data_IF_839683398254
#
_entry.id   IF_839683398254
#
_cell.length_a   1.000
_cell.length_b   1.000
_cell.length_c   1.000
_cell.angle_alpha   90.00
_cell.angle_beta   90.00
_cell.angle_gamma   90.00
#
_symmetry.space_group_name_H-M   'P 1'
#
loop_
_entity.id
_entity.type
_entity.pdbx_description
1 polymer ?
#
# COMPACT_ATOMS: atom_id res chain seq x y z
N UNK A 1 -4.63 3.30 -9.57
CA UNK A 1 -4.85 3.36 -8.27
C UNK A 1 -5.88 3.94 -7.63
N UNK A 2 -7.30 4.06 -7.76
CA UNK A 2 -8.55 4.25 -7.24
C UNK A 2 -8.36 2.97 -6.04
N UNK A 3 -9.35 3.48 -4.69
CA UNK A 3 -9.37 3.21 -3.85
C UNK A 3 -9.61 1.53 -4.47
N UNK A 4 -10.13 0.38 -3.31
CA UNK A 4 -10.41 -1.00 -3.84
C UNK A 4 -10.96 -1.11 -4.95
N UNK A 5 -10.18 -1.59 -5.84
CA UNK A 5 -11.11 -1.79 -7.22
C UNK A 5 -12.50 -2.50 -7.21
N UNK A 6 -13.39 -2.01 -8.33
CA UNK A 6 -14.46 -2.15 -8.55
C UNK A 6 -14.80 -3.59 -9.47
N UNK A 7 -14.46 -4.58 -8.68
CA UNK A 7 -14.01 -6.08 -9.59
C UNK A 7 -15.85 -6.68 -8.70
N UNK A 8 -15.83 -7.41 -9.83
CA UNK A 8 -17.60 -8.08 -8.72
C UNK A 8 -17.27 -9.06 -7.80
N UNK A 9 -15.91 -9.35 -7.78
CA UNK A 9 -15.53 -10.74 -6.63
C UNK A 9 -14.62 -9.99 -5.51
N UNK A 10 -14.78 -8.47 -5.84
CA UNK A 10 -14.02 -7.71 -4.35
C UNK A 10 -14.42 -6.10 -4.58
N UNK A 11 -16.07 -5.82 -4.22
CA UNK A 11 -17.06 -4.97 -3.92
C UNK A 11 -15.78 -3.97 -3.08
N UNK A 12 -16.56 -2.52 -2.95
CA UNK A 12 -15.96 -1.51 -1.75
C UNK A 12 -16.30 -1.92 -0.26
N UNK A 13 -15.82 -1.80 0.19
CA UNK A 13 -16.27 -1.82 1.63
C UNK A 13 -17.16 -0.70 1.90
N UNK A 14 -17.92 -0.97 2.77
CA UNK A 14 -18.84 0.15 3.70
C UNK A 14 -18.08 0.82 4.79
N UNK A 15 -18.46 1.63 4.94
CA UNK A 15 -18.15 2.53 6.27
C UNK A 15 -17.30 1.89 7.35
N UNK A 16 -18.47 1.05 7.65
CA UNK A 16 -18.86 -0.29 9.01
C UNK A 16 -17.62 -1.01 9.07
N UNK A 17 -17.55 -1.52 8.08
CA UNK A 17 -16.46 -2.82 6.88
C UNK A 17 -14.74 -1.61 7.20
N UNK A 18 -14.90 -0.42 6.72
CA UNK A 18 -13.76 0.35 7.22
C UNK A 18 -12.99 0.57 8.48
N UNK A 19 -14.08 0.67 9.11
CA UNK A 19 -13.74 1.57 10.57
C UNK A 19 -13.16 0.41 11.01
N UNK A 20 -13.81 -1.09 10.82
CA UNK A 20 -13.65 -2.21 11.73
C UNK A 20 -12.25 -2.54 11.23
N UNK A 21 -11.85 -2.27 10.51
CA UNK A 21 -10.23 -2.42 9.66
C UNK A 21 -9.07 -1.84 10.47
N UNK A 22 -9.13 -1.05 10.67
CA UNK A 22 -8.69 0.47 10.74
C UNK A 22 -8.89 0.76 12.34
N UNK A 23 -7.83 0.41 12.81
CA UNK A 23 -7.82 0.47 13.97
C UNK A 23 -7.11 2.10 14.61
N UNK A 24 -7.67 2.94 15.54
CA UNK A 24 -7.20 4.38 15.98
C UNK A 24 -5.49 4.39 15.55
N UNK A 25 -4.83 3.54 16.18
CA UNK A 25 -3.42 3.83 15.56
C UNK A 25 -3.04 4.39 14.30
N UNK A 26 -3.22 3.69 13.60
CA UNK A 26 -3.18 3.88 12.12
C UNK A 26 -3.37 5.62 11.51
N UNK A 27 -4.09 5.81 12.22
CA UNK A 27 -4.45 7.45 12.03
C UNK A 27 -3.60 8.40 12.92
N UNK A 28 -3.61 8.03 14.41
CA UNK A 28 -2.71 8.87 15.14
C UNK A 28 -1.53 8.44 15.90
N UNK A 29 -0.47 7.59 15.05
CA UNK A 29 0.94 7.95 14.85
C UNK A 29 1.18 6.94 16.74
N UNK A 30 0.62 6.84 17.37
CA UNK A 30 0.71 6.23 18.68
C UNK A 30 1.04 4.57 18.99
N UNK A 31 1.18 4.31 17.87
CA UNK A 31 1.87 2.85 17.54
C UNK A 31 2.66 2.27 16.37
N UNK A 32 3.63 3.15 15.56
CA UNK A 32 4.29 3.19 14.51
C UNK A 32 4.75 1.69 13.96
N UNK A 33 4.95 0.67 14.80
CA UNK A 33 5.84 -0.55 15.11
C UNK A 33 4.36 -1.49 14.25
N UNK A 34 3.35 -1.08 14.73
CA UNK A 34 1.59 -1.74 14.30
C UNK A 34 0.94 -1.35 12.82
N UNK A 35 1.47 0.26 12.15
CA UNK A 35 1.10 0.59 11.11
C UNK A 35 0.82 1.74 11.33
N UNK A 36 0.69 2.31 10.20
CA UNK A 36 0.48 3.94 9.94
C UNK A 36 0.03 4.57 8.85
N UNK A 37 -1.42 5.19 9.09
CA UNK A 37 -1.76 5.42 7.76
C UNK A 37 -0.93 7.17 6.90
N UNK A 38 -0.87 7.61 6.02
CA UNK A 38 -0.49 9.04 5.88
C UNK A 38 -1.38 9.57 4.47
N UNK A 39 -1.86 10.72 4.73
CA UNK A 39 -2.71 11.57 3.41
C UNK A 39 -1.80 11.66 2.64
N UNK A 40 -1.87 11.71 1.27
CA UNK A 40 -1.19 11.56 0.27
C UNK A 40 -1.66 13.58 -0.36
N UNK A 41 -0.79 14.50 -0.21
CA UNK A 41 -1.13 15.86 -0.72
C UNK A 41 -0.54 16.38 -1.63
N UNK A 42 -1.25 16.62 -2.64
CA UNK A 42 -0.53 17.11 -3.97
C UNK A 42 -1.35 18.42 -4.56
N UNK A 43 -0.45 19.45 -5.04
CA UNK A 43 -0.97 20.71 -5.05
C UNK A 43 -1.70 21.25 -3.87
N UNK A 44 -1.54 20.91 -2.73
CA UNK A 44 -2.70 22.17 -1.65
C UNK A 44 -4.01 20.92 -1.44
N UNK A 45 -3.66 19.85 -2.18
CA UNK A 45 -5.46 19.00 -2.36
C UNK A 45 -4.47 17.59 -1.64
N UNK A 46 -5.32 17.22 -1.12
CA UNK A 46 -5.80 15.84 -0.18
C UNK A 46 -6.43 14.70 -1.35
N UNK A 47 -5.39 13.99 -2.05
CA UNK A 47 -5.29 12.83 -3.72
C UNK A 47 -5.28 11.44 -3.79
N UNK A 48 -5.02 11.18 -1.67
CA UNK A 48 -5.52 9.57 -1.36
C UNK A 48 -4.75 9.41 -0.48
N UNK A 49 -4.47 8.11 0.08
CA UNK A 49 -3.63 7.61 1.16
C UNK A 49 -3.09 6.79 1.19
N UNK A 50 -1.71 6.63 1.50
CA UNK A 50 -1.26 5.22 1.80
C UNK A 50 -0.99 5.02 2.62
N UNK A 51 -0.25 3.46 3.15
CA UNK A 51 -0.04 3.27 4.59
C UNK A 51 1.06 1.68 4.48
N UNK A 52 1.13 1.60 5.69
CA UNK A 52 2.34 0.34 6.08
C UNK A 52 1.49 -0.16 6.79
N UNK A 53 1.63 -1.83 6.61
CA UNK A 53 1.35 -2.71 7.71
C UNK A 53 2.13 -2.73 8.77
N UNK A 54 1.70 -4.01 10.05
CA UNK A 54 2.95 -4.19 11.56
C UNK A 54 3.80 -4.29 10.44
N UNK A 55 5.30 -3.97 11.06
CA UNK A 55 7.03 -3.66 10.89
C UNK A 55 6.75 -5.37 11.33
N UNK A 56 7.26 -6.41 10.53
CA UNK A 56 8.11 -7.72 10.95
C UNK A 56 9.66 -7.46 11.84
N UNK A 57 9.62 -7.24 12.66
CA UNK A 57 10.98 -6.65 13.32
C UNK A 57 12.40 -7.91 13.21
N UNK A 58 11.50 -9.19 13.20
CA UNK A 58 12.84 -10.24 12.65
C UNK A 58 13.04 -10.38 10.90
N UNK A 59 11.67 -10.18 10.33
CA UNK A 59 12.73 -10.18 8.61
C UNK A 59 12.91 -8.72 8.12
N UNK A 60 12.47 -7.48 8.85
CA UNK A 60 12.50 -6.03 8.78
C UNK A 60 11.45 -5.81 7.38
N UNK A 61 10.59 -6.27 7.74
CA UNK A 61 9.25 -6.23 6.36
C UNK A 61 8.12 -5.33 6.98
N UNK A 62 7.54 -5.08 6.03
CA UNK A 62 6.33 -4.67 5.72
C UNK A 62 5.31 -4.23 4.69
N UNK A 63 4.40 -4.74 4.51
CA UNK A 63 3.14 -4.56 3.17
C UNK A 63 2.70 -2.95 3.46
N UNK A 64 2.72 -3.01 1.78
CA UNK A 64 1.92 -1.19 1.99
C UNK A 64 0.44 -1.42 1.55
N UNK A 65 -0.05 -0.77 1.40
CA UNK A 65 -1.55 -0.38 0.92
C UNK A 65 -1.43 0.89 0.16
N UNK A 66 -2.05 1.33 -1.24
CA UNK A 66 -2.42 2.71 -1.55
C UNK A 66 -3.44 3.16 -2.32
N UNK A 67 -4.08 3.93 -2.00
CA UNK A 67 -5.56 4.46 -2.81
C UNK A 67 -5.29 5.93 -3.18
N UNK A 68 -5.80 6.32 -4.47
CA UNK A 68 -5.85 7.58 -4.83
C UNK A 68 -7.62 7.63 -5.04
N UNK A 69 -7.62 9.01 -4.60
CA UNK A 69 -9.44 9.63 -4.66
C UNK A 69 -9.84 9.14 -5.42
N UNK A 70 -9.41 9.42 -7.02
CA UNK A 70 -10.13 9.88 -8.71
C UNK A 70 -9.35 9.45 -9.50
N UNK A 71 -10.03 8.73 -10.69
CA UNK A 71 -8.45 8.44 -12.01
C UNK A 71 -7.95 9.56 -12.72
N UNK A 72 -8.04 10.89 -12.15
CA UNK A 72 -7.68 11.54 -12.51
C UNK A 72 -6.17 12.08 -11.93
N UNK A 73 -6.19 11.09 -10.68
CA UNK A 73 -4.73 11.18 -10.47
C UNK A 73 -3.58 10.10 -10.63
N UNK A 74 -4.61 9.22 -11.35
CA UNK A 74 -3.77 7.89 -11.59
C UNK A 74 -3.06 8.02 -13.04
N UNK A 75 -2.23 7.19 -13.30
CA UNK A 75 -1.08 7.42 -14.31
C UNK A 75 -0.17 8.98 -14.75
N UNK A 76 -0.28 9.45 -13.30
CA UNK A 76 1.34 10.93 -13.57
C UNK A 76 1.77 10.95 -12.72
N UNK A 77 2.19 9.86 -12.17
CA UNK A 77 3.66 9.21 -11.49
C UNK A 77 3.08 9.78 -10.25
N UNK A 78 2.46 9.81 -9.36
CA UNK A 78 2.06 10.41 -8.38
C UNK A 78 2.15 9.07 -7.16
N UNK A 79 1.40 7.64 -7.68
CA UNK A 79 1.48 6.73 -6.67
C UNK A 79 2.87 6.28 -6.72
N UNK A 80 3.88 6.18 -8.03
CA UNK A 80 5.07 6.04 -7.78
C UNK A 80 5.62 6.89 -6.99
N UNK A 81 5.88 7.89 -6.92
CA UNK A 81 6.21 8.83 -5.96
C UNK A 81 6.02 8.58 -4.27
N UNK A 82 4.88 8.39 -4.47
CA UNK A 82 3.94 8.08 -3.06
C UNK A 82 4.71 7.10 -2.09
N UNK A 83 4.71 5.71 -3.31
CA UNK A 83 5.44 4.91 -2.37
C UNK A 83 7.05 4.46 -2.34
N UNK A 84 7.60 5.70 -3.35
CA UNK A 84 9.12 6.12 -3.19
C UNK A 84 9.80 6.12 -1.69
N UNK A 85 8.51 7.30 -1.48
CA UNK A 85 9.11 8.13 -0.35
C UNK A 85 8.48 7.74 0.87
N UNK A 86 7.27 6.61 0.63
CA UNK A 86 6.73 5.74 1.96
C UNK A 86 8.21 4.73 2.33
N UNK A 87 8.53 4.42 1.30
CA UNK A 87 9.62 3.26 1.28
C UNK A 87 11.28 3.61 1.80
N UNK A 88 11.74 4.65 1.18
CA UNK A 88 12.97 5.48 1.91
C UNK A 88 12.65 5.96 3.33
N UNK A 89 11.57 6.64 3.52
CA UNK A 89 10.96 6.88 4.70
C UNK A 89 11.19 5.48 5.92
N UNK A 90 10.63 4.08 5.41
CA UNK A 90 10.67 3.05 6.38
C UNK A 90 12.00 2.47 6.39
N UNK A 91 12.92 2.77 5.49
CA UNK A 91 14.33 2.28 5.85
C UNK A 91 14.83 3.08 6.65
N UNK A 92 14.48 4.31 6.58
CA UNK A 92 15.61 5.33 7.59
C UNK A 92 15.28 5.23 9.14
N UNK A 93 13.83 5.39 9.38
CA UNK A 93 13.35 5.19 10.77
C UNK A 93 13.47 3.93 11.26
N UNK A 94 13.11 2.61 10.48
CA UNK A 94 12.81 1.33 11.19
C UNK A 94 13.47 0.47 10.72
N UNK A 95 14.53 0.51 9.66
CA UNK A 95 15.87 -0.45 9.04
C UNK A 95 14.66 -1.69 8.49
N UNK A 96 13.49 -0.83 7.65
CA UNK A 96 12.64 -2.16 6.91
C UNK A 96 13.14 -1.80 5.40
N UNK A 97 13.66 -3.13 5.59
CA UNK A 97 15.00 -3.39 4.38
C UNK A 97 13.77 -4.07 3.22
N UNK A 98 12.62 -4.90 3.48
CA UNK A 98 12.19 -5.65 2.60
C UNK A 98 11.00 -4.68 2.73
N UNK A 99 10.22 -4.41 1.71
CA UNK A 99 8.34 -3.94 1.43
C UNK A 99 7.62 -4.54 0.27
N UNK A 100 6.86 -5.52 0.93
CA UNK A 100 5.95 -5.79 -0.33
C UNK A 100 4.35 -4.78 -0.53
N UNK A 101 4.08 -5.06 -1.63
CA UNK A 101 2.80 -4.57 -2.24
C UNK A 101 1.82 -5.81 -2.84
N UNK A 102 0.71 -5.88 -2.87
CA UNK A 102 0.13 -7.16 -3.55
C UNK A 102 -1.31 -6.35 -4.33
N UNK A 103 -1.25 -5.57 -5.39
CA UNK A 103 -2.31 -4.86 -6.22
C UNK A 103 -3.27 -6.36 -6.81
N UNK A 104 -4.07 -6.51 -7.26
CA UNK A 104 -4.62 -7.00 -8.49
C UNK A 104 -4.10 -6.77 -9.94
N UNK A 105 -3.87 -8.18 -10.02
CA UNK A 105 -3.27 -8.55 -11.88
C UNK A 105 -3.89 -7.59 -12.71
N UNK A 106 -5.44 -7.66 -12.39
CA UNK A 106 -5.96 -6.40 -13.08
C UNK A 106 -6.19 -5.36 -13.44
N UNK A 107 -5.35 -4.27 -12.40
CA UNK A 107 -4.96 -3.59 -11.75
C UNK A 107 -3.67 -3.07 -12.55
N UNK A 108 -3.93 -3.08 -14.12
CA UNK A 108 -2.37 -3.15 -14.40
C UNK A 108 -1.14 -1.64 -14.09
N UNK A 109 -2.17 -0.65 -14.01
CA UNK A 109 -1.55 0.62 -13.59
C UNK A 109 -1.20 0.54 -12.56
N UNK A 110 -1.91 0.13 -11.23
CA UNK A 110 -0.70 -0.03 -10.14
C UNK A 110 0.33 -1.27 -10.45
N UNK A 111 0.30 -1.99 -10.90
CA UNK A 111 1.18 -2.95 -10.70
C UNK A 111 2.56 -2.27 -12.03
N UNK A 112 2.58 -1.24 -12.81
CA UNK A 112 3.23 -0.53 -13.84
C UNK A 112 3.96 0.29 -13.03
N UNK A 113 3.41 1.06 -12.08
CA UNK A 113 3.03 1.90 -11.24
C UNK A 113 4.53 1.83 -10.37
N UNK A 114 4.31 0.31 -9.37
CA UNK A 114 4.92 0.26 -8.47
C UNK A 114 6.51 -0.52 -9.27
N UNK A 115 6.32 -1.36 -10.36
CA UNK A 115 7.57 -1.55 -11.11
C UNK A 115 8.35 -0.26 -11.34
N UNK A 116 7.74 0.82 -11.42
CA UNK A 116 8.78 1.82 -11.54
C UNK A 116 9.26 2.42 -10.42
N UNK A 117 8.63 2.09 -9.70
CA UNK A 117 9.18 2.27 -8.22
C UNK A 117 10.17 1.52 -7.75
N UNK A 118 10.47 0.18 -8.59
CA UNK A 118 11.50 -0.81 -8.12
C UNK A 118 11.11 -1.99 -7.68
N UNK A 119 9.92 -1.74 -7.56
CA UNK A 119 9.32 -3.34 -6.93
C UNK A 119 9.33 -4.36 -8.23
N UNK A 120 9.28 -5.69 -7.78
CA UNK A 120 9.52 -7.15 -8.87
C UNK A 120 8.15 -7.80 -8.45
N UNK A 121 7.87 -8.60 -9.10
CA UNK A 121 6.97 -9.82 -9.05
C UNK A 121 8.39 -10.63 -8.37
N UNK A 122 7.39 -11.47 -7.06
CA UNK A 122 8.23 -12.36 -6.92
C UNK A 122 6.52 -13.82 -6.21
N UNK A 123 7.40 -14.93 -5.98
CA UNK A 123 6.61 -16.03 -5.83
C UNK A 123 6.87 -16.37 -4.71
N UNK A 124 7.94 -16.62 -3.90
CA UNK A 124 7.97 -16.09 -2.50
C UNK A 124 7.10 -15.40 -1.82
N UNK A 125 6.38 -16.07 -1.15
CA UNK A 125 5.22 -15.56 -0.62
C UNK A 125 5.74 -15.99 1.26
N UNK A 126 4.94 -14.68 1.74
CA UNK A 126 5.36 -15.00 3.10
C UNK A 126 4.70 -15.72 3.71
N UNK A 127 5.15 -16.44 4.92
CA UNK A 127 3.81 -17.12 5.72
C UNK A 127 2.54 -16.90 5.97
N UNK A 128 2.75 -15.74 6.43
CA UNK A 128 1.36 -15.21 7.31
C UNK A 128 0.87 -14.09 5.95
N UNK A 129 0.87 -14.16 4.82
CA UNK A 129 0.46 -12.99 3.81
C UNK A 129 -0.90 -13.73 3.33
N UNK A 130 -1.68 -12.56 3.88
CA UNK A 130 -3.17 -12.43 2.95
C UNK A 130 -3.61 -11.97 1.94
N UNK A 131 -3.27 -12.04 0.77
CA UNK A 131 -4.02 -11.87 -0.84
C UNK A 131 -5.74 -10.68 -0.23
N UNK A 132 -5.91 -9.79 -0.25
CA UNK A 132 -7.15 -9.09 -0.31
C UNK A 132 -7.69 -9.29 -1.73
N UNK A 133 -7.19 -9.47 -2.82
CA UNK A 133 -7.21 -10.17 -4.04
C UNK A 133 -7.43 -11.53 -4.35
N UNK A 134 -8.37 -12.56 -5.15
CA UNK A 134 -8.00 -13.52 -5.92
C UNK A 134 -7.22 -13.86 -6.77
N UNK A 135 -6.98 -12.29 -7.16
CA UNK A 135 -5.74 -12.53 -8.52
C UNK A 135 -4.44 -11.52 -7.92
N UNK A 136 -4.16 -11.47 -6.41
CA UNK A 136 -3.24 -11.02 -6.14
C UNK A 136 -1.79 -11.42 -6.68
N UNK A 137 -1.30 -9.69 -7.08
CA UNK A 137 0.24 -10.22 -7.55
C UNK A 137 1.07 -10.11 -6.20
N UNK A 138 1.96 -10.76 -5.52
CA UNK A 138 2.99 -10.04 -4.90
C UNK A 138 4.12 -9.66 -5.49
N UNK A 139 4.04 -8.36 -5.01
CA UNK A 139 5.77 -7.61 -5.65
C UNK A 139 6.54 -7.04 -4.03
N UNK A 140 8.31 -7.37 -4.35
CA UNK A 140 8.35 -7.12 -3.45
C UNK A 140 9.54 -5.96 -4.15
N UNK A 141 10.74 -5.25 -3.12
CA UNK A 141 11.54 -4.32 -3.10
C UNK A 141 12.51 -4.31 -1.87
N UNK A 142 13.09 -4.77 -2.19
CA UNK A 142 14.37 -4.52 -1.77
C UNK A 142 15.97 -3.38 -1.28
#
# INVERSE_FOLDING_TARGET
MLGPPKFADNPIPTWEEFDADYTNHYFDGTLPLKGQCFIIIHNEQEIGQINYNEIDLDSKSTELDIWLADRKFTSKGLGTEAVTILCNYLRQMYECNTIYIAPSRRNTNAVKSYKKAGFIETENIPENFIPDYDDAVLMIKT
#
